data_IF_818918851119
#
_entry.id   IF_818918851119
#
_cell.length_a   1.000
_cell.length_b   1.000
_cell.length_c   1.000
_cell.angle_alpha   90.00
_cell.angle_beta   90.00
_cell.angle_gamma   90.00
#
_symmetry.space_group_name_H-M   'P 1'
#
loop_
_entity.id
_entity.type
_entity.pdbx_description
1 polymer ?
#
# COMPACT_ATOMS: atom_id res chain seq x y z
N UNK A 1 -10.95 13.78 -6.08
CA UNK A 1 -9.88 14.12 -5.78
C UNK A 1 -8.98 13.68 -7.15
N UNK A 2 -7.67 14.32 -7.25
CA UNK A 2 -6.73 14.22 -8.00
C UNK A 2 -5.16 14.17 -7.56
N UNK A 3 -4.61 13.15 -8.64
CA UNK A 3 -3.31 13.16 -8.13
C UNK A 3 -2.25 14.08 -7.17
N UNK A 4 -2.81 15.42 -7.59
CA UNK A 4 -1.95 16.62 -7.29
C UNK A 4 -2.35 16.57 -5.73
N UNK A 5 -3.51 16.86 -5.65
CA UNK A 5 -4.17 17.23 -4.23
C UNK A 5 -3.66 16.10 -3.63
N UNK A 6 -3.51 14.24 -3.61
CA UNK A 6 -2.78 13.61 -2.62
C UNK A 6 -1.23 13.80 -2.64
N UNK A 7 -0.39 14.06 -3.45
CA UNK A 7 0.77 14.65 -3.24
C UNK A 7 0.63 15.83 -1.93
N UNK A 8 -0.10 16.77 -2.38
CA UNK A 8 0.05 17.87 -1.24
C UNK A 8 -0.32 17.24 0.11
N UNK A 9 -0.77 16.35 0.87
CA UNK A 9 -0.76 15.54 1.76
C UNK A 9 0.25 15.92 2.90
N UNK A 10 0.21 16.74 3.56
CA UNK A 10 1.21 16.66 5.00
C UNK A 10 1.28 15.70 5.99
N UNK A 11 0.41 15.28 5.77
CA UNK A 11 0.06 13.89 7.21
C UNK A 11 -1.20 12.95 6.74
N UNK A 12 -1.37 11.74 7.78
CA UNK A 12 -2.59 10.92 6.95
C UNK A 12 -3.92 11.55 6.95
N UNK A 13 -4.87 11.01 6.32
CA UNK A 13 -5.78 10.89 6.15
C UNK A 13 -6.75 10.68 7.53
N UNK A 14 -7.72 11.54 7.87
CA UNK A 14 -9.15 11.24 9.15
C UNK A 14 -9.37 10.50 8.11
N UNK A 15 -10.29 10.19 6.86
CA UNK A 15 -11.20 9.55 6.32
C UNK A 15 -10.55 9.02 5.27
N UNK A 16 -11.80 7.73 4.47
CA UNK A 16 -10.84 7.55 3.37
C UNK A 16 -11.41 8.44 2.45
N UNK A 17 -10.58 8.57 1.75
CA UNK A 17 -10.61 10.06 0.63
C UNK A 17 -11.78 9.04 -1.03
N UNK A 18 -12.48 8.45 -1.15
CA UNK A 18 -13.23 7.39 -1.82
C UNK A 18 -14.06 6.70 -1.60
N UNK A 19 -15.14 6.09 -2.11
CA UNK A 19 -15.72 4.79 -1.79
C UNK A 19 -15.31 4.08 -1.91
N UNK A 20 -15.79 2.90 -2.10
CA UNK A 20 -15.67 1.28 -2.83
C UNK A 20 -16.49 1.30 -3.76
N UNK A 21 -17.36 1.62 -3.93
CA UNK A 21 -18.34 2.05 -5.19
C UNK A 21 -17.44 2.87 -6.33
N UNK A 22 -16.81 3.90 -6.00
CA UNK A 22 -16.09 4.44 -6.77
C UNK A 22 -14.67 3.69 -7.57
N UNK A 23 -14.57 2.35 -7.38
CA UNK A 23 -13.86 1.54 -8.12
C UNK A 23 -14.72 1.15 -9.40
N UNK A 24 -14.66 2.01 -10.56
CA UNK A 24 -15.43 1.55 -11.70
C UNK A 24 -14.75 0.68 -12.34
N UNK A 25 -13.41 0.74 -11.98
CA UNK A 25 -12.56 -0.92 -13.12
C UNK A 25 -12.77 -2.28 -12.80
N UNK A 26 -14.23 -2.21 -11.33
CA UNK A 26 -13.38 -3.56 -10.52
C UNK A 26 -12.09 -4.14 -10.56
N UNK A 27 -11.35 -3.04 -9.93
CA UNK A 27 -10.11 -3.34 -9.44
C UNK A 27 -9.78 -4.58 -8.10
N UNK A 28 -9.24 -5.22 -8.61
CA UNK A 28 -9.19 -6.14 -7.50
C UNK A 28 -7.87 -7.22 -7.29
N UNK A 29 -7.49 -6.90 -5.68
CA UNK A 29 -6.17 -7.44 -5.55
C UNK A 29 -5.74 -8.91 -5.03
N UNK A 30 -5.39 -9.22 -5.72
CA UNK A 30 -5.36 -10.70 -5.42
C UNK A 30 -4.29 -12.00 -4.97
N UNK A 31 -3.58 -11.20 -3.87
CA UNK A 31 -2.08 -11.37 -3.31
C UNK A 31 -0.84 -10.39 -3.55
N UNK A 32 0.17 -10.56 -2.59
CA UNK A 32 1.07 -9.94 -2.76
C UNK A 32 2.49 -10.81 -2.07
N UNK A 33 3.59 -10.42 -2.18
CA UNK A 33 5.19 -10.32 -1.65
C UNK A 33 5.88 -9.71 -1.17
N UNK A 34 6.32 -9.39 -0.41
CA UNK A 34 7.15 -8.43 0.17
C UNK A 34 8.59 -9.07 0.44
N UNK A 35 9.55 -8.59 -0.48
CA UNK A 35 11.15 -8.94 -0.24
C UNK A 35 12.52 -8.32 0.39
N UNK A 36 12.93 -8.34 0.82
CA UNK A 36 14.69 -7.95 0.44
C UNK A 36 14.88 -8.00 -0.82
N UNK A 37 14.95 -6.61 -1.67
CA UNK A 37 15.81 -6.87 -3.12
C UNK A 37 17.29 -6.84 -2.75
N UNK A 38 17.81 -7.09 -1.85
CA UNK A 38 19.58 -6.56 -2.16
C UNK A 38 19.62 -8.41 -1.68
N UNK A 39 18.78 -9.39 -0.21
CA UNK A 39 19.38 -10.58 -0.13
C UNK A 39 18.40 -11.71 -1.05
N UNK A 40 17.13 -11.29 -1.87
CA UNK A 40 16.35 -12.00 -2.36
C UNK A 40 15.73 -12.45 -1.01
N UNK A 41 15.11 -12.20 0.27
CA UNK A 41 15.18 -12.92 1.36
C UNK A 41 13.19 -12.35 0.97
N UNK A 42 12.07 -13.78 0.91
CA UNK A 42 10.95 -13.04 1.53
C UNK A 42 10.78 -12.90 2.47
N UNK A 43 10.09 -11.85 3.00
CA UNK A 43 9.39 -10.75 4.70
C UNK A 43 7.81 -11.56 4.72
N UNK A 44 6.89 -11.15 3.30
CA UNK A 44 5.49 -11.65 3.30
C UNK A 44 5.27 -11.94 2.43
N UNK A 45 4.55 -13.50 2.25
CA UNK A 45 3.78 -14.02 0.94
C UNK A 45 2.15 -13.69 1.09
N UNK A 46 1.71 -13.42 0.64
CA UNK A 46 0.23 -13.49 0.46
C UNK A 46 -0.22 -14.24 -1.04
N UNK A 47 -0.87 -15.74 -0.86
CA UNK A 47 -0.93 -16.36 -1.90
C UNK A 47 -2.02 -15.65 -2.86
N UNK A 48 -2.01 -16.05 -4.30
CA UNK A 48 -3.02 -15.23 -4.71
C UNK A 48 -4.64 -16.09 -4.94
N UNK A 49 -4.61 -17.40 -4.22
CA UNK A 49 -5.88 -17.88 -4.32
C UNK A 49 -6.31 -17.77 -2.70
N UNK A 50 -5.66 -16.79 -1.71
CA UNK A 50 -5.94 -16.87 -0.44
C UNK A 50 -7.01 -15.49 -0.21
N UNK A 51 -6.79 -14.60 -1.08
CA UNK A 51 -8.05 -13.69 -1.37
C UNK A 51 -8.96 -14.02 -2.39
N UNK A 52 -9.95 -14.57 -1.90
CA UNK A 52 -10.87 -14.99 -2.74
C UNK A 52 -12.19 -14.26 -1.59
N UNK A 53 -12.04 -12.94 -1.48
CA UNK A 53 -13.55 -12.25 -1.62
C UNK A 53 -14.76 -11.87 -2.50
N UNK A 54 -15.20 -13.05 -3.16
CA UNK A 54 -16.42 -12.47 -3.70
C UNK A 54 -17.57 -11.84 -2.58
N UNK A 55 -16.55 -10.18 -2.05
CA UNK A 55 -17.36 -9.50 -1.19
C UNK A 55 -17.95 -8.47 -2.09
N UNK A 56 -19.31 -8.62 -1.78
CA UNK A 56 -20.83 -8.20 -2.71
C UNK A 56 -20.19 -6.58 -2.65
N UNK A 57 -20.15 -5.59 -3.77
CA UNK A 57 -19.79 -4.52 -3.63
C UNK A 57 -21.28 -3.75 -3.31
N UNK A 58 -22.03 -4.11 -2.26
CA UNK A 58 -23.75 -3.60 -1.77
C UNK A 58 -22.92 -3.76 -0.51
N UNK A 59 -22.17 -4.21 0.24
CA UNK A 59 -22.03 -4.01 1.80
C UNK A 59 -21.55 -2.70 2.01
N UNK A 60 -22.16 -2.14 2.93
CA UNK A 60 -21.71 -0.85 2.97
C UNK A 60 -20.31 -0.62 3.42
N UNK A 61 -19.81 0.78 3.14
CA UNK A 61 -18.13 0.83 3.14
C UNK A 61 -17.65 0.55 4.82
N UNK A 62 -17.03 -0.74 5.09
CA UNK A 62 -16.62 -0.95 6.14
C UNK A 62 -15.14 -0.57 6.44
N UNK A 63 -14.73 0.33 7.29
CA UNK A 63 -13.60 1.11 7.37
C UNK A 63 -12.04 0.15 7.28
N UNK A 64 -12.77 -1.11 8.31
CA UNK A 64 -11.72 -1.83 8.70
C UNK A 64 -11.20 -2.99 7.87
N UNK A 65 -11.93 -3.02 6.47
CA UNK A 65 -11.32 -4.10 5.27
C UNK A 65 -9.89 -3.19 4.40
N UNK A 66 -10.11 -1.72 4.74
CA UNK A 66 -9.26 -1.07 4.09
C UNK A 66 -8.19 -0.35 4.58
N UNK A 67 -7.89 -1.15 6.22
CA UNK A 67 -6.79 -0.62 7.22
C UNK A 67 -6.32 -1.76 7.05
N UNK A 68 -4.90 -1.76 6.73
CA UNK A 68 -3.92 -3.36 6.87
C UNK A 68 -2.86 -3.03 8.30
N UNK A 69 -3.02 -4.08 8.89
CA UNK A 69 -1.19 -4.02 10.22
C UNK A 69 -0.74 -4.90 9.72
N UNK A 70 0.62 -4.40 9.74
CA UNK A 70 2.01 -4.96 9.86
C UNK A 70 3.08 -4.86 10.89
N UNK A 71 2.90 -5.92 11.37
CA UNK A 71 4.04 -6.00 12.33
C UNK A 71 5.57 -7.02 11.47
N UNK A 72 6.72 -6.14 11.49
CA UNK A 72 7.88 -6.52 10.96
C UNK A 72 8.87 -6.09 11.62
N UNK A 73 8.71 -5.70 12.54
CA UNK A 73 9.90 -6.04 13.83
C UNK A 73 10.53 -4.70 12.97
N UNK A 74 12.02 -4.67 14.01
CA UNK A 74 13.03 -3.68 13.80
C UNK A 74 14.10 -3.99 12.35
N UNK A 75 14.47 -4.93 11.86
CA UNK A 75 15.22 -5.21 11.23
C UNK A 75 15.08 -4.84 9.72
N UNK A 76 13.65 -4.59 9.50
CA UNK A 76 13.03 -4.07 8.59
C UNK A 76 13.63 -2.66 8.41
N UNK A 77 13.78 -1.30 9.49
CA UNK A 77 14.36 -0.67 9.19
C UNK A 77 15.79 -0.58 8.69
N UNK A 78 16.33 -1.13 8.57
CA UNK A 78 17.74 -0.87 8.05
C UNK A 78 17.97 -1.85 6.56
N UNK A 79 16.62 -2.45 6.58
CA UNK A 79 16.55 -2.34 4.67
C UNK A 79 16.96 -1.44 3.79
N UNK A 80 17.38 -1.71 2.32
CA UNK A 80 17.82 -0.48 1.75
C UNK A 80 16.92 -0.13 0.39
N UNK A 81 16.19 -1.25 0.13
CA UNK A 81 15.52 -1.74 -1.00
C UNK A 81 14.64 -2.58 -0.63
N UNK A 82 13.27 -2.54 -0.65
CA UNK A 82 11.90 -3.32 -0.52
C UNK A 82 11.37 -3.39 -1.79
N UNK A 83 10.62 -4.53 -2.50
CA UNK A 83 10.08 -5.28 -3.67
C UNK A 83 8.59 -5.32 -2.98
N UNK A 84 7.63 -4.83 -3.77
CA UNK A 84 6.05 -5.33 -3.09
C UNK A 84 5.86 -5.76 -4.95
N UNK A 85 5.41 -7.32 -4.91
CA UNK A 85 4.59 -7.85 -6.04
C UNK A 85 3.51 -7.99 -5.81
N UNK A 86 2.67 -7.09 -6.53
CA UNK A 86 1.33 -7.25 -6.09
C UNK A 86 0.25 -7.71 -7.41
N UNK A 87 -0.47 -9.31 -7.06
CA UNK A 87 -1.40 -9.28 -8.07
C UNK A 87 -2.56 -8.81 -8.17
N UNK A 88 -3.18 -8.39 -8.87
CA UNK A 88 -4.74 -7.65 -9.53
C UNK A 88 -5.17 -8.30 -10.63
N UNK A 89 -6.87 -7.89 -10.87
CA UNK A 89 -7.39 -8.02 -11.79
C UNK A 89 -8.18 -7.10 -11.93
N UNK A 90 -8.53 -6.62 -13.13
CA UNK A 90 -9.99 -5.72 -13.48
C UNK A 90 -10.73 -6.42 -14.21
N UNK A 91 -11.94 -5.91 -14.00
CA UNK A 91 -13.22 -6.12 -15.03
C UNK A 91 -13.36 -5.82 -16.39
N UNK A 92 -14.34 -5.65 -17.25
CA UNK A 92 -14.19 -5.86 -18.90
C UNK A 92 -14.08 -4.20 -19.44
N UNK A 93 -14.09 -3.42 -18.30
CA UNK A 93 -13.71 -1.77 -18.28
C UNK A 93 -12.44 -1.95 -18.87
N UNK A 94 -11.45 -1.27 -19.81
CA UNK A 94 -9.84 -1.14 -19.74
C UNK A 94 -9.66 -0.23 -18.79
N UNK A 95 -8.39 -0.10 -18.24
CA UNK A 95 -7.64 0.78 -17.76
C UNK A 95 -6.81 1.73 -19.18
N UNK A 96 -6.67 2.75 -19.06
CA UNK A 96 -5.82 3.86 -20.07
C UNK A 96 -4.54 4.18 -19.43
N UNK A 97 -4.83 4.56 -17.98
CA UNK A 97 -3.41 5.07 -16.76
C UNK A 97 -3.91 4.65 -15.92
N UNK A 98 -3.45 3.26 -14.96
CA UNK A 98 -3.08 3.22 -13.70
C UNK A 98 -1.88 3.49 -13.12
N UNK A 99 -2.39 4.20 -12.00
CA UNK A 99 -0.77 5.15 -11.13
C UNK A 99 -1.29 4.87 -9.64
N UNK A 100 -0.14 4.56 -8.92
CA UNK A 100 -0.32 4.09 -7.81
C UNK A 100 0.32 5.24 -6.55
N UNK A 101 -0.10 6.56 -6.25
CA UNK A 101 0.76 7.36 -4.76
C UNK A 101 0.38 6.56 -3.59
N UNK A 102 1.52 6.00 -2.82
CA UNK A 102 1.74 5.72 -1.31
C UNK A 102 2.64 7.34 -0.85
N UNK A 103 1.92 7.54 0.40
CA UNK A 103 3.05 8.37 1.69
C UNK A 103 2.85 7.23 2.87
N UNK A 104 4.17 7.54 3.54
CA UNK A 104 4.14 6.99 5.15
C UNK A 104 4.61 8.60 5.63
N UNK A 105 3.84 8.33 6.77
CA UNK A 105 3.68 9.43 8.05
C UNK A 105 4.25 8.69 9.11
N UNK A 106 4.94 9.75 9.93
CA UNK A 106 5.33 9.00 11.86
C UNK A 106 5.52 10.79 11.88
N UNK A 107 4.26 11.15 13.12
CA UNK A 107 4.63 12.07 14.21
C UNK A 107 3.98 13.31 13.51
N UNK A 108 3.27 13.36 12.07
CA UNK A 108 2.82 14.29 11.44
C UNK A 108 3.96 14.82 10.41
N UNK A 109 4.71 14.07 10.18
CA UNK A 109 5.71 14.51 8.55
C UNK A 109 5.51 13.13 8.03
N UNK A 110 5.80 13.51 6.32
CA UNK A 110 5.77 12.60 5.92
C UNK A 110 7.36 11.98 5.65
N UNK A 111 7.41 10.60 5.94
CA UNK A 111 8.52 10.33 5.76
C UNK A 111 9.14 9.59 4.65
N UNK A 112 8.01 8.76 3.66
CA UNK A 112 8.26 8.10 2.37
C UNK A 112 7.08 8.82 1.42
N UNK A 113 7.16 8.99 0.75
CA UNK A 113 6.68 9.55 -0.85
C UNK A 113 6.63 8.52 -2.32
N UNK A 114 5.67 7.87 -2.75
CA UNK A 114 6.52 7.31 -3.63
C UNK A 114 5.32 7.11 -4.64
N UNK A 115 5.36 7.27 -5.99
CA UNK A 115 4.53 7.20 -7.11
C UNK A 115 4.86 6.40 -8.10
N UNK A 116 4.17 5.60 -8.58
CA UNK A 116 4.27 4.42 -9.47
C UNK A 116 3.34 4.74 -10.28
N UNK A 117 3.24 4.14 -11.85
CA UNK A 117 3.08 3.86 -13.26
C UNK A 117 2.95 2.67 -13.57
N UNK A 118 1.48 2.08 -14.02
CA UNK A 118 1.52 0.46 -14.73
C UNK A 118 1.21 0.98 -15.92
N UNK A 119 0.30 2.16 -16.32
CA UNK A 119 -0.19 2.69 -17.68
C UNK A 119 -1.31 1.56 -18.20
N UNK A 120 -1.49 1.35 -19.19
CA UNK A 120 -2.51 0.51 -19.89
C UNK A 120 -2.84 -0.82 -19.01
N UNK A 121 -4.11 -1.08 -18.89
CA UNK A 121 -4.50 -2.48 -18.22
C UNK A 121 -5.38 -3.40 -19.30
N UNK A 122 -5.45 -4.23 -19.73
CA UNK A 122 -6.46 -4.76 -20.18
C UNK A 122 -7.50 -5.66 -19.58
N UNK A 123 -8.64 -5.47 -20.72
CA UNK A 123 -9.59 -5.66 -19.86
C UNK A 123 -9.85 -7.35 -19.17
N UNK A 124 -10.49 -7.16 -18.55
CA UNK A 124 -10.95 -8.80 -18.12
C UNK A 124 -9.05 -9.51 -17.97
N UNK A 125 -8.22 -8.86 -17.69
CA UNK A 125 -6.35 -9.44 -17.58
C UNK A 125 -6.51 -9.23 -15.87
N UNK A 126 -5.60 -10.63 -15.50
CA UNK A 126 -4.62 -10.84 -14.36
C UNK A 126 -3.31 -10.06 -14.32
N UNK A 127 -2.82 -9.23 -13.50
CA UNK A 127 -1.30 -8.93 -13.80
C UNK A 127 -0.94 -8.80 -12.59
N UNK A 128 0.40 -8.97 -12.89
CA UNK A 128 1.68 -8.57 -11.27
C UNK A 128 1.94 -7.29 -11.47
N UNK A 129 2.18 -6.50 -10.31
CA UNK A 129 2.88 -4.97 -10.68
C UNK A 129 3.93 -5.23 -9.81
N UNK A 130 4.98 -4.95 -9.67
CA UNK A 130 6.23 -4.85 -8.79
C UNK A 130 6.42 -3.11 -8.45
N UNK A 131 6.43 -3.36 -7.28
CA UNK A 131 6.92 -1.35 -6.82
C UNK A 131 8.40 -1.69 -5.71
N UNK A 132 9.09 -1.04 -6.44
CA UNK A 132 10.70 -0.89 -5.78
C UNK A 132 10.55 0.22 -4.92
N UNK A 133 10.81 -0.02 -3.88
CA UNK A 133 10.89 1.09 -2.53
C UNK A 133 12.51 1.15 -2.04
N UNK A 134 13.05 2.35 -2.61
CA UNK A 134 14.28 2.93 -2.18
C UNK A 134 13.76 3.30 -0.49
N UNK A 135 13.89 2.70 0.68
CA UNK A 135 13.72 2.85 1.51
C UNK A 135 14.38 4.53 2.18
N UNK A 136 14.34 5.18 3.66
CA UNK A 136 14.32 5.82 3.68
C UNK A 136 15.75 5.81 4.83
N UNK A 137 16.99 6.77 4.80
CA UNK A 137 18.11 5.84 5.79
C UNK A 137 17.56 6.90 7.28
N UNK A 138 17.54 6.29 8.58
CA UNK A 138 17.06 6.70 9.04
C UNK A 138 18.56 6.89 10.46
N UNK A 139 18.61 7.78 10.88
CA UNK A 139 19.74 7.91 11.77
C UNK A 139 19.27 6.51 12.80
N UNK A 140 20.50 6.19 13.77
CA UNK A 140 20.09 5.19 14.70
C UNK A 140 18.74 6.05 16.05
N UNK A 141 18.94 6.99 16.45
CA UNK A 141 17.52 7.81 16.88
C UNK A 141 16.85 7.58 16.64
N UNK A 142 16.33 8.29 15.65
CA UNK A 142 15.10 8.24 14.65
C UNK A 142 14.24 6.35 14.29
N UNK A 143 15.28 5.84 14.35
CA UNK A 143 15.11 4.09 14.86
C UNK A 143 14.17 3.88 15.53
N UNK A 144 15.12 4.05 16.67
CA UNK A 144 14.01 4.11 18.05
C UNK A 144 13.09 4.74 18.60
N UNK A 145 13.16 5.84 18.07
CA UNK A 145 11.87 6.55 18.23
C UNK A 145 10.61 5.89 17.74
N UNK A 146 10.95 5.34 16.43
CA UNK A 146 9.83 4.53 15.45
C UNK A 146 9.93 2.68 16.42
N UNK A 147 10.53 2.43 17.02
CA UNK A 147 10.38 1.20 17.24
C UNK A 147 9.53 1.27 18.68
N UNK A 148 9.91 2.14 19.74
CA UNK A 148 9.36 2.31 20.47
C UNK A 148 7.67 3.15 20.63
N UNK A 149 7.05 3.09 19.10
CA UNK A 149 6.38 4.21 18.73
C UNK A 149 5.66 2.97 17.99
N UNK A 150 4.93 1.86 18.29
CA UNK A 150 4.04 0.81 17.80
C UNK A 150 2.53 1.34 16.76
N UNK A 151 2.75 1.20 15.82
CA UNK A 151 1.46 1.47 14.72
C UNK A 151 1.30 2.89 14.92
N UNK A 152 2.11 3.87 15.44
CA UNK A 152 2.03 5.33 14.90
C UNK A 152 2.95 5.67 13.34
N UNK A 153 3.44 4.75 12.97
CA UNK A 153 3.82 4.85 11.34
C UNK A 153 2.28 4.19 10.40
N UNK A 154 1.73 5.51 9.69
CA UNK A 154 0.88 5.36 9.20
C UNK A 154 0.91 5.49 7.78
N UNK A 155 0.56 4.75 6.35
CA UNK A 155 0.46 4.84 5.05
C UNK A 155 -1.01 5.16 4.56
N UNK A 156 -1.09 6.29 3.29
CA UNK A 156 -2.09 6.15 2.80
C UNK A 156 -1.28 5.58 1.95
N UNK A 157 -2.77 4.47 0.38
CA UNK A 157 -2.11 4.15 -0.58
C UNK A 157 -3.01 4.60 -2.13
N UNK A 158 -2.89 5.04 -2.29
CA UNK A 158 -3.96 5.78 -3.93
C UNK A 158 -3.82 5.52 -4.39
N UNK A 159 -4.99 4.82 -5.40
CA UNK A 159 -4.83 4.26 -7.19
C UNK A 159 -5.66 5.24 -7.78
N UNK A 160 -5.09 5.55 -9.18
CA UNK A 160 -5.71 6.20 -9.81
C UNK A 160 -5.94 5.42 -11.07
N UNK A 161 -6.90 5.89 -11.85
CA UNK A 161 -7.88 5.12 -12.79
C UNK A 161 -7.87 6.83 -13.76
N UNK A 162 -7.11 7.21 -15.15
CA UNK A 162 -7.68 8.29 -15.89
C UNK A 162 -7.68 9.50 -14.70
N UNK A 163 -6.62 9.42 -13.96
CA UNK A 163 -6.70 10.21 -12.82
C UNK A 163 -7.36 10.81 -11.67
N UNK A 164 -8.45 9.31 -12.17
CA UNK A 164 -9.66 9.44 -10.84
C UNK A 164 -9.17 8.64 -9.73
N UNK A 165 -9.91 9.13 -8.33
CA UNK A 165 -9.26 8.33 -7.22
C UNK A 165 -10.44 7.24 -7.47
N UNK A 166 -9.75 5.41 -7.26
CA UNK A 166 -10.74 4.66 -7.75
C UNK A 166 -11.01 3.38 -6.31
N UNK A 167 -9.22 3.62 -5.40
CA UNK A 167 -9.25 3.00 -4.55
C UNK A 167 -8.33 3.68 -3.54
N UNK A 168 -8.22 3.65 -1.98
CA UNK A 168 -7.88 4.23 -0.80
C UNK A 168 -7.78 3.27 0.33
N UNK A 169 -6.47 2.86 0.33
CA UNK A 169 -6.66 1.91 1.38
C UNK A 169 -5.14 2.70 2.33
N UNK A 170 -5.29 2.06 3.96
CA UNK A 170 -4.61 2.27 5.25
C UNK A 170 -4.01 1.27 5.21
N UNK A 171 -2.71 1.99 6.00
CA UNK A 171 -1.32 0.97 6.66
C UNK A 171 -1.37 1.81 7.94
N UNK A 172 -0.85 0.64 9.27
CA UNK A 172 -0.19 0.95 10.39
C UNK A 172 0.32 -0.02 10.47
N UNK A 173 1.56 0.57 10.87
CA UNK A 173 3.17 -0.50 11.18
C UNK A 173 3.72 -0.43 12.66
N UNK A 174 4.07 -1.72 12.77
CA UNK A 174 4.65 -2.08 14.25
C UNK A 174 6.07 -2.29 14.17
N UNK A 175 7.22 -1.47 14.67
CA UNK A 175 8.74 -1.77 14.07
C UNK A 175 9.06 -2.74 15.70
N UNK A 176 8.15 -2.45 16.74
CA UNK A 176 8.70 -3.24 17.80
C UNK A 176 9.57 -4.99 17.63
N UNK A 177 10.41 -5.52 18.65
CA UNK A 177 10.75 -6.89 18.44
C UNK A 177 9.42 -7.45 18.62
N UNK A 178 9.74 -9.25 17.52
CA UNK A 178 8.48 -9.46 17.73
C UNK A 178 9.12 -10.69 18.88
N UNK A 179 7.99 -11.24 18.81
CA UNK A 179 7.70 -12.33 20.10
C UNK A 179 8.90 -13.40 20.23
N UNK A 180 9.73 -14.00 20.76
CA UNK A 180 10.34 -14.76 20.65
C UNK A 180 11.88 -14.46 19.78
N UNK A 181 11.99 -13.41 19.77
CA UNK A 181 13.41 -12.74 19.29
C UNK A 181 14.36 -12.22 20.23
#
# INVERSE_FOLDING_TARGET
MSPEYVRALTGPTDQFLCRLADNWPALKFKGFRIRDMISNITLVDVPIDEIESEENLNEADDPTKRLIKYHFGPDFLHLQTVGLTMGFGIGPQPIQNLEMIERHYFRGRVIQDYSFRFGFVIPNSTNEWEFCYDMPQFTEEEMQEIIDAPWEVKSDSFFFAEGRLIIHNRAEYNYAPLDGQ
#
